data_IF_127927061159
#
_entry.id   IF_127927061159
#
_cell.length_a   1.000
_cell.length_b   1.000
_cell.length_c   1.000
_cell.angle_alpha   90.00
_cell.angle_beta   90.00
_cell.angle_gamma   90.00
#
_symmetry.space_group_name_H-M   'P 1'
#
loop_
_entity.id
_entity.type
_entity.pdbx_description
1 polymer ?
#
# COMPACT_ATOMS: atom_id res chain seq x y z
N UNK A 1 -9.58 23.27 4.66
CA UNK A 1 -8.06 22.38 5.38
C UNK A 1 -8.02 22.59 6.61
N UNK A 2 -8.01 24.11 7.18
CA UNK A 2 -7.22 24.52 8.16
C UNK A 2 -8.04 24.03 9.53
N UNK A 3 -9.25 23.37 9.83
CA UNK A 3 -10.30 23.38 10.71
C UNK A 3 -10.18 21.92 10.89
N UNK A 4 -9.96 21.24 9.69
CA UNK A 4 -10.16 19.78 9.34
C UNK A 4 -8.55 19.18 10.08
N UNK A 5 -7.11 20.63 9.86
CA UNK A 5 -6.25 20.15 10.75
C UNK A 5 -6.07 20.52 12.11
N UNK A 6 -7.15 21.76 12.60
CA UNK A 6 -7.17 21.94 13.85
C UNK A 6 -7.94 20.31 14.98
N UNK A 7 -8.94 19.77 13.64
CA UNK A 7 -9.55 19.03 14.11
C UNK A 7 -8.82 17.82 15.16
N UNK A 8 -8.05 17.12 13.66
CA UNK A 8 -7.21 16.05 13.93
C UNK A 8 -6.28 16.47 15.12
N UNK A 9 -6.09 17.83 15.03
CA UNK A 9 -4.25 17.95 16.37
C UNK A 9 -5.63 18.16 17.95
N UNK A 10 -6.92 18.23 18.01
CA UNK A 10 -7.43 18.35 19.00
C UNK A 10 -7.40 16.74 19.92
N UNK A 11 -7.38 17.20 21.28
CA UNK A 11 -7.18 15.69 22.03
C UNK A 11 -8.43 14.97 21.93
N UNK A 12 -9.63 15.78 21.56
CA UNK A 12 -10.84 14.90 21.59
C UNK A 12 -11.62 15.87 20.19
N UNK A 13 -11.11 14.90 19.26
CA UNK A 13 -11.87 15.27 18.12
C UNK A 13 -12.93 14.68 17.62
N UNK A 14 -13.64 13.81 17.85
CA UNK A 14 -15.06 13.81 18.03
C UNK A 14 -16.05 15.09 19.36
N UNK A 15 -15.23 16.11 19.43
CA UNK A 15 -16.50 17.06 20.07
C UNK A 15 -15.63 18.43 19.61
N UNK A 16 -14.74 18.23 18.21
CA UNK A 16 -14.38 19.46 17.82
C UNK A 16 -15.63 20.21 17.30
N UNK A 17 -15.72 21.79 17.13
CA UNK A 17 -16.76 22.39 17.32
C UNK A 17 -16.46 22.87 15.95
N UNK A 18 -16.51 22.80 14.30
CA UNK A 18 -15.93 23.25 12.97
C UNK A 18 -17.93 23.21 11.98
N UNK A 19 -17.53 23.00 10.80
CA UNK A 19 -18.59 22.72 9.83
C UNK A 19 -19.24 21.42 10.07
N UNK A 20 -20.69 21.79 10.06
CA UNK A 20 -21.66 20.44 10.44
C UNK A 20 -20.99 18.84 9.50
N UNK A 21 -20.56 18.99 8.31
CA UNK A 21 -19.80 17.89 7.64
C UNK A 21 -18.54 17.50 8.12
N UNK A 22 -17.91 18.64 9.05
CA UNK A 22 -16.53 18.15 9.80
C UNK A 22 -16.82 17.20 10.99
N UNK A 23 -17.71 17.86 11.80
CA UNK A 23 -18.15 17.75 13.08
C UNK A 23 -19.15 15.90 12.84
N UNK A 24 -19.51 15.59 11.83
CA UNK A 24 -20.04 14.81 11.35
C UNK A 24 -19.19 13.29 11.61
N UNK A 25 -18.37 13.41 10.50
CA UNK A 25 -16.62 12.96 9.45
C UNK A 25 -15.86 12.58 10.89
N UNK A 26 -15.58 13.76 12.22
CA UNK A 26 -14.76 13.49 13.34
C UNK A 26 -15.61 13.09 14.04
N UNK A 27 -16.93 12.98 14.49
CA UNK A 27 -17.56 12.07 15.92
C UNK A 27 -17.53 10.47 14.67
N UNK A 28 -18.28 10.26 13.40
CA UNK A 28 -18.43 9.06 12.97
C UNK A 28 -16.91 7.92 12.64
N UNK A 29 -15.61 8.98 12.64
CA UNK A 29 -14.55 8.35 12.66
C UNK A 29 -14.53 7.94 13.43
N UNK A 30 -14.40 8.38 15.16
CA UNK A 30 -13.58 8.31 16.79
C UNK A 30 -14.63 6.92 16.96
N UNK A 31 -15.67 6.87 16.68
CA UNK A 31 -16.40 6.15 17.14
C UNK A 31 -15.75 4.40 17.13
N UNK A 32 -15.21 3.24 17.64
CA UNK A 32 -15.00 2.13 17.36
C UNK A 32 -16.58 1.30 16.61
N UNK A 33 -16.13 0.44 15.87
CA UNK A 33 -16.82 0.02 15.50
C UNK A 33 -17.48 -1.51 16.02
N UNK A 34 -18.26 -1.84 16.58
CA UNK A 34 -18.70 -2.98 17.43
C UNK A 34 -18.19 -4.57 16.95
N UNK A 35 -17.82 -4.40 16.06
CA UNK A 35 -16.79 -5.23 15.32
C UNK A 35 -15.46 -5.38 15.52
N UNK A 36 -14.83 -4.84 15.78
CA UNK A 36 -13.21 -4.17 16.00
C UNK A 36 -12.89 -4.51 17.30
N UNK A 37 -11.60 -5.89 17.21
CA UNK A 37 -11.13 -6.73 18.15
C UNK A 37 -9.44 -5.77 18.08
N UNK A 38 -9.73 -4.74 19.39
CA UNK A 38 -8.32 -4.49 19.13
C UNK A 38 -6.85 -5.16 19.98
N UNK A 39 -7.16 -6.71 20.48
CA UNK A 39 -6.45 -7.34 20.85
C UNK A 39 -6.06 -8.19 19.42
N UNK A 40 -6.87 -8.23 18.16
CA UNK A 40 -6.87 -9.07 16.69
C UNK A 40 -5.74 -8.57 16.44
N UNK A 41 -6.26 -7.40 16.46
CA UNK A 41 -5.53 -6.21 15.59
C UNK A 41 -4.09 -5.67 16.03
N UNK A 42 -3.94 -5.99 16.70
CA UNK A 42 -2.08 -5.79 17.26
C UNK A 42 -1.81 -7.01 17.09
N UNK A 43 -2.13 -8.27 16.97
CA UNK A 43 -1.53 -9.55 17.02
C UNK A 43 -1.22 -9.07 15.04
N UNK A 44 -2.46 -8.30 14.15
CA UNK A 44 -2.05 -8.43 12.88
C UNK A 44 -0.63 -7.39 12.56
N UNK A 45 -0.62 -6.55 13.59
CA UNK A 45 0.53 -5.97 13.28
C UNK A 45 1.69 -6.59 14.03
N UNK A 46 1.82 -6.99 15.03
CA UNK A 46 2.90 -7.96 15.32
C UNK A 46 3.07 -9.22 13.92
N UNK A 47 2.59 -9.35 13.53
CA UNK A 47 2.13 -10.52 12.55
C UNK A 47 3.33 -9.77 11.02
N UNK A 48 2.71 -8.13 10.92
CA UNK A 48 3.37 -7.82 9.52
C UNK A 48 4.11 -7.86 9.73
N UNK A 49 4.83 -6.97 11.23
CA UNK A 49 6.30 -6.70 11.20
C UNK A 49 7.28 -7.90 11.47
N UNK A 50 7.00 -9.52 11.63
CA UNK A 50 7.64 -10.49 11.51
C UNK A 50 7.84 -10.43 10.82
N UNK A 51 6.95 -9.92 9.68
CA UNK A 51 7.37 -10.53 7.97
C UNK A 51 8.72 -9.50 7.15
N UNK A 52 8.98 -9.04 8.06
CA UNK A 52 10.23 -7.71 7.60
C UNK A 52 9.63 -7.56 6.32
N UNK A 53 10.82 -7.25 5.39
CA UNK A 53 10.98 -6.96 3.81
C UNK A 53 9.58 -7.51 3.17
N UNK A 54 9.71 -8.63 3.53
CA UNK A 54 8.83 -10.06 2.73
C UNK A 54 7.86 -8.65 2.18
N UNK A 55 6.64 -8.06 2.92
CA UNK A 55 5.67 -7.40 3.35
C UNK A 55 5.85 -6.31 1.71
N UNK A 56 6.97 -5.25 2.47
CA UNK A 56 6.77 -4.00 1.51
C UNK A 56 7.41 -5.03 0.13
N UNK A 57 7.84 -5.98 -0.32
CA UNK A 57 7.90 -6.34 -1.50
C UNK A 57 6.76 -6.84 -2.41
N UNK A 58 5.96 -7.70 -0.95
CA UNK A 58 4.56 -7.98 -1.90
C UNK A 58 3.86 -6.94 -1.97
N UNK A 59 3.62 -6.19 -1.23
CA UNK A 59 2.85 -5.10 -1.65
C UNK A 59 3.12 -3.84 -2.76
N UNK A 60 4.53 -4.29 -2.79
CA UNK A 60 5.03 -3.14 -4.19
C UNK A 60 4.50 -4.47 -5.68
N UNK A 61 4.99 -5.12 -5.53
CA UNK A 61 5.68 -6.02 -6.54
C UNK A 61 4.22 -6.79 -6.99
N UNK A 62 3.32 -7.31 -5.95
CA UNK A 62 1.95 -7.90 -6.56
C UNK A 62 0.94 -6.90 -6.15
N UNK A 63 0.75 -6.44 -5.06
CA UNK A 63 -0.53 -5.97 -4.75
C UNK A 63 -0.69 -4.53 -5.89
N UNK A 64 0.25 -3.61 -5.83
CA UNK A 64 0.00 -2.29 -5.99
C UNK A 64 0.75 -2.58 -7.91
N UNK A 65 1.54 -3.27 -8.18
CA UNK A 65 1.61 -3.49 -9.62
C UNK A 65 0.54 -4.19 -9.85
N UNK A 66 0.15 -5.48 -9.33
CA UNK A 66 -1.45 -5.92 -10.22
C UNK A 66 -2.69 -4.87 -10.26
N UNK A 67 -2.24 -4.10 -9.28
CA UNK A 67 -3.40 -2.89 -8.94
C UNK A 67 -3.52 -2.01 -10.70
N UNK A 68 -2.60 -1.99 -11.16
CA UNK A 68 -2.65 -1.11 -12.57
C UNK A 68 -3.19 -2.03 -13.62
N UNK A 69 -4.13 -2.87 -13.24
CA UNK A 69 -4.84 -4.09 -14.31
C UNK A 69 -5.88 -3.56 -13.95
N UNK A 70 -6.47 -2.55 -12.91
CA UNK A 70 -7.52 -1.93 -12.44
C UNK A 70 -7.33 -0.29 -13.56
N UNK A 71 -8.14 -0.03 -14.72
CA UNK A 71 -8.04 0.89 -15.57
C UNK A 71 -8.45 2.61 -15.23
N UNK A 72 -9.64 2.10 -14.34
CA UNK A 72 -10.74 3.30 -13.63
C UNK A 72 -9.52 3.84 -12.59
N UNK A 73 -8.66 3.26 -11.55
CA UNK A 73 -7.68 3.25 -10.68
C UNK A 73 -7.04 4.28 -11.22
N UNK A 74 -6.10 3.54 -12.70
CA UNK A 74 -5.04 4.57 -13.28
C UNK A 74 -5.43 5.48 -14.29
N UNK A 75 -6.36 5.77 -14.52
CA UNK A 75 -7.05 7.21 -14.70
C UNK A 75 -7.16 8.42 -13.74
N UNK A 76 -7.37 8.11 -12.79
CA UNK A 76 -7.76 8.66 -11.55
C UNK A 76 -6.00 9.45 -11.50
N UNK A 77 -5.06 8.73 -11.38
CA UNK A 77 -3.25 8.79 -11.38
C UNK A 77 -2.51 9.53 -12.39
N UNK A 78 -3.46 8.87 -13.62
CA UNK A 78 -3.14 10.02 -14.78
C UNK A 78 -3.17 11.71 -14.46
N UNK A 79 -4.65 11.76 -14.48
CA UNK A 79 -5.66 12.70 -14.53
C UNK A 79 -4.92 13.90 -13.48
N UNK A 80 -4.51 13.69 -12.06
CA UNK A 80 -3.94 13.90 -10.96
C UNK A 80 -2.38 14.73 -11.43
N UNK A 81 -1.85 14.25 -12.35
CA UNK A 81 -0.22 14.49 -12.53
C UNK A 81 0.47 13.16 -12.00
N UNK A 82 0.13 12.18 -11.34
CA UNK A 82 0.91 11.71 -10.48
C UNK A 82 1.52 10.81 -11.22
N UNK A 83 1.87 10.31 -12.77
CA UNK A 83 2.25 9.68 -13.35
C UNK A 83 3.99 10.53 -13.81
N UNK A 84 3.82 12.09 -13.84
CA UNK A 84 4.87 12.96 -14.31
C UNK A 84 5.39 12.85 -13.18
N UNK A 85 5.26 13.22 -12.08
CA UNK A 85 5.72 12.64 -10.86
C UNK A 85 6.42 11.96 -10.54
N UNK A 86 6.47 10.74 -11.19
CA UNK A 86 7.31 9.11 -11.54
C UNK A 86 6.37 8.41 -10.51
N UNK A 87 6.87 6.78 -10.58
CA UNK A 87 6.63 6.42 -9.56
C UNK A 87 7.18 6.55 -7.97
N UNK A 88 8.27 6.82 -7.65
CA UNK A 88 8.71 6.92 -6.49
C UNK A 88 8.39 8.02 -5.41
N UNK A 89 7.81 9.49 -5.50
CA UNK A 89 7.15 9.84 -4.78
C UNK A 89 5.75 9.26 -3.89
N UNK A 90 5.11 8.84 -5.01
CA UNK A 90 4.02 8.08 -4.38
C UNK A 90 4.02 7.10 -3.83
N UNK A 91 5.40 5.71 -4.17
CA UNK A 91 5.40 4.85 -3.35
C UNK A 91 5.63 5.24 -2.16
N UNK A 92 6.85 6.13 -1.39
CA UNK A 92 7.59 6.97 -0.52
C UNK A 92 6.42 7.03 0.18
N UNK A 93 5.68 7.75 -0.35
CA UNK A 93 4.21 8.35 0.47
C UNK A 93 3.20 7.78 1.22
N UNK A 94 3.00 6.54 0.12
CA UNK A 94 1.95 5.42 0.45
C UNK A 94 3.10 5.00 1.64
N UNK A 95 3.91 4.45 1.17
CA UNK A 95 4.66 3.35 2.52
C UNK A 95 4.52 3.94 3.88
N UNK A 96 5.37 5.05 3.66
CA UNK A 96 5.26 6.24 5.28
C UNK A 96 3.85 6.32 5.49
N UNK A 97 2.81 6.06 4.95
CA UNK A 97 1.33 5.49 5.68
C UNK A 97 1.22 4.44 6.08
N UNK A 98 1.48 3.46 5.28
CA UNK A 98 1.32 2.14 5.42
C UNK A 98 2.38 2.17 7.02
N UNK A 99 3.37 2.15 7.61
CA UNK A 99 4.42 2.82 8.22
C UNK A 99 3.17 3.02 9.36
N UNK A 100 2.97 3.78 9.25
CA UNK A 100 1.93 4.97 10.47
C UNK A 100 1.06 3.92 11.18
N UNK A 101 -0.16 3.21 9.65
CA UNK A 101 -1.00 2.45 10.17
C UNK A 101 -0.96 0.97 10.49
N UNK A 102 0.47 0.73 10.65
CA UNK A 102 0.89 -0.61 11.22
C UNK A 102 1.88 -0.56 12.46
N UNK A 103 1.54 0.70 12.88
CA UNK A 103 2.01 0.84 14.27
C UNK A 103 1.57 0.51 15.41
N UNK A 104 1.85 0.12 16.65
CA UNK A 104 0.94 -0.76 17.96
C UNK A 104 0.29 0.36 18.46
N UNK A 105 -1.17 0.38 18.57
CA UNK A 105 -2.19 1.35 19.17
C UNK A 105 -2.23 2.71 18.23
N UNK A 106 -1.88 2.72 16.88
CA UNK A 106 -1.73 3.76 16.07
C UNK A 106 -3.21 3.95 15.27
N UNK A 107 -4.35 3.11 15.27
CA UNK A 107 -5.46 3.30 14.79
C UNK A 107 -6.62 3.71 15.63
N UNK A 108 -6.18 3.80 17.19
CA UNK A 108 -6.87 4.03 17.96
C UNK A 108 -7.23 5.81 17.60
N UNK A 109 -8.27 6.38 18.18
CA UNK A 109 -8.27 7.57 18.08
C UNK A 109 -7.70 8.54 18.39
N UNK A 110 -7.12 9.56 17.80
CA UNK A 110 -6.00 10.45 17.97
C UNK A 110 -4.31 9.46 17.45
N UNK A 111 -4.11 8.49 17.47
CA UNK A 111 -3.77 7.70 17.16
C UNK A 111 -2.42 7.73 15.76
N UNK A 112 -1.28 8.09 15.27
CA UNK A 112 -0.54 8.81 14.10
C UNK A 112 -1.25 7.96 12.47
N UNK A 113 -1.77 6.38 12.91
CA UNK A 113 -1.97 5.81 11.86
C UNK A 113 -3.79 6.60 11.62
N UNK A 114 -4.44 6.29 12.51
CA UNK A 114 -5.74 6.95 12.54
C UNK A 114 -5.48 8.55 11.87
N UNK A 115 -5.09 9.30 12.20
CA UNK A 115 -4.77 11.11 12.09
C UNK A 115 -4.09 10.81 10.49
N UNK A 116 -3.36 9.86 10.15
CA UNK A 116 -2.73 9.82 8.80
C UNK A 116 -3.86 8.91 7.42
N UNK A 117 -4.66 7.95 8.11
CA UNK A 117 -5.80 7.66 7.16
C UNK A 117 -6.93 8.83 7.20
N UNK A 118 -6.97 9.41 7.91
CA UNK A 118 -8.21 10.36 7.83
C UNK A 118 -7.73 11.91 6.86
N UNK A 119 -6.51 11.70 6.87
CA UNK A 119 -5.60 12.64 5.72
C UNK A 119 -5.92 12.35 4.07
N UNK A 120 -5.54 10.98 4.03
CA UNK A 120 -5.82 10.07 3.29
C UNK A 120 -7.30 10.27 2.49
N UNK A 121 -7.94 9.89 3.34
CA UNK A 121 -9.54 9.96 3.21
C UNK A 121 -10.17 11.37 2.49
N UNK A 122 -9.64 12.75 3.24
CA UNK A 122 -9.89 13.38 3.10
C UNK A 122 -8.85 13.75 1.57
N UNK A 123 -7.85 13.79 1.04
CA UNK A 123 -7.31 13.85 -0.26
C UNK A 123 -8.34 13.30 -0.89
N UNK A 124 -8.67 11.90 -1.07
CA UNK A 124 -9.52 11.11 -1.89
C UNK A 124 -10.58 11.62 -2.43
N UNK A 125 -11.13 12.54 -1.27
CA UNK A 125 -12.55 13.48 -1.33
C UNK A 125 -12.42 14.83 -2.45
N UNK A 126 -11.04 15.13 -1.58
CA UNK A 126 -10.93 16.67 -3.10
C UNK A 126 -10.26 16.02 -4.55
N UNK A 127 -9.62 14.94 -4.38
CA UNK A 127 -9.47 14.75 -5.91
C UNK A 127 -10.84 13.79 -6.41
N UNK A 128 -11.51 13.35 -5.84
CA UNK A 128 -13.44 13.11 -6.63
C UNK A 128 -14.09 13.86 -6.83
N UNK A 129 -13.81 15.01 -6.36
CA UNK A 129 -14.66 16.51 -6.49
C UNK A 129 -13.94 16.22 -7.30
N UNK A 130 -12.37 17.22 -7.84
CA UNK A 130 -11.37 17.49 -8.79
C UNK A 130 -11.89 16.81 -9.87
N UNK A 131 -11.93 15.86 -9.79
CA UNK A 131 -11.84 14.66 -10.92
C UNK A 131 -13.27 14.44 -11.71
N UNK A 132 -14.33 14.55 -10.62
CA UNK A 132 -15.96 14.45 -11.36
C UNK A 132 -16.50 15.19 -12.09
N UNK A 133 -15.56 16.89 -11.59
CA UNK A 133 -16.03 18.18 -12.02
C UNK A 133 -15.00 18.59 -13.30
N UNK A 134 -14.09 17.28 -13.77
CA UNK A 134 -13.26 17.17 -14.81
C UNK A 134 -14.04 16.96 -16.22
N UNK A 135 -14.14 17.62 -17.23
CA UNK A 135 -14.12 17.18 -18.64
C UNK A 135 -13.49 15.89 -19.16
N UNK A 136 -12.45 15.80 -18.66
CA UNK A 136 -11.02 15.03 -18.76
C UNK A 136 -11.77 13.00 -17.92
N UNK A 137 -12.75 13.34 -17.30
CA UNK A 137 -13.29 12.33 -17.03
C UNK A 137 -14.59 11.40 -17.34
N UNK A 138 -14.60 10.28 -18.09
CA UNK A 138 -15.06 10.15 -18.91
C UNK A 138 -16.57 9.18 -17.63
N UNK A 139 -17.04 9.42 -16.83
CA UNK A 139 -18.09 8.52 -15.92
C UNK A 139 -18.86 7.36 -16.70
N UNK A 140 -18.90 7.21 -17.85
CA UNK A 140 -19.97 6.42 -18.46
C UNK A 140 -19.10 5.19 -18.54
N UNK A 141 -17.50 5.55 -18.73
CA UNK A 141 -16.66 4.01 -18.99
C UNK A 141 -16.06 3.99 -17.19
N UNK A 142 -15.81 4.99 -16.91
CA UNK A 142 -14.72 4.47 -15.44
C UNK A 142 -15.83 4.83 -14.11
N UNK A 143 -16.97 5.27 -14.66
CA UNK A 143 -17.74 5.50 -13.45
C UNK A 143 -17.33 6.62 -12.45
N UNK A 144 -17.67 6.61 -11.09
CA UNK A 144 -17.08 7.63 -10.43
C UNK A 144 -15.62 7.61 -9.62
N UNK A 145 -14.99 8.28 -9.84
CA UNK A 145 -13.56 8.53 -9.35
C UNK A 145 -13.06 7.83 -7.92
N UNK A 146 -12.79 6.80 -7.23
CA UNK A 146 -12.07 6.53 -6.34
C UNK A 146 -13.48 6.07 -5.76
N UNK A 147 -14.14 5.53 -5.92
CA UNK A 147 -15.54 4.41 -5.78
C UNK A 147 -15.12 3.74 -4.97
N UNK A 148 -16.26 3.41 -4.47
CA UNK A 148 -16.42 2.15 -3.29
C UNK A 148 -15.44 0.90 -3.56
N UNK A 149 -15.56 0.23 -4.97
CA UNK A 149 -15.01 -0.79 -5.37
C UNK A 149 -13.62 -0.17 -5.87
N UNK A 150 -13.02 0.45 -6.04
CA UNK A 150 -11.67 0.89 -5.86
C UNK A 150 -11.19 1.17 -4.99
N UNK A 151 -11.93 1.71 -3.62
CA UNK A 151 -11.45 1.59 -1.87
C UNK A 151 -11.23 0.28 -1.44
N UNK A 152 -12.32 -0.04 -1.74
CA UNK A 152 -12.69 -2.15 -1.30
C UNK A 152 -11.43 -2.21 -2.06
N UNK A 153 -11.18 -2.79 -3.57
CA UNK A 153 -9.97 -3.56 -3.50
C UNK A 153 -8.22 -3.17 -3.63
N UNK A 154 -8.59 -1.72 -2.75
CA UNK A 154 -7.15 -1.04 -2.43
C UNK A 154 -7.03 -2.04 -1.24
N UNK A 155 -8.09 -1.48 -0.03
CA UNK A 155 -7.89 -1.89 1.23
C UNK A 155 -7.52 -4.11 1.33
N UNK A 156 -7.87 -4.32 0.44
CA UNK A 156 -7.62 -6.27 -0.07
C UNK A 156 -6.67 -6.35 -0.50
N UNK A 157 -5.98 -5.23 -1.43
CA UNK A 157 -4.64 -5.55 -2.05
C UNK A 157 -3.79 -5.59 -0.75
N UNK A 158 -4.14 -4.67 0.34
CA UNK A 158 -3.38 -4.77 1.98
C UNK A 158 -3.34 -5.73 2.65
N UNK A 159 -4.70 -6.24 2.54
CA UNK A 159 -4.78 -7.57 3.57
C UNK A 159 -4.22 -8.90 2.95
N UNK A 160 -5.49 -9.40 1.54
CA UNK A 160 -5.72 -10.90 1.63
C UNK A 160 -4.52 -10.97 0.25
N UNK A 161 -4.57 -9.64 -0.60
CA UNK A 161 -3.36 -10.18 -1.57
C UNK A 161 -2.10 -9.91 -0.83
N UNK A 162 -1.85 -9.63 -0.06
CA UNK A 162 -0.71 -9.31 1.26
C UNK A 162 -0.41 -10.81 1.71
N UNK A 163 -1.18 -11.44 2.23
CA UNK A 163 -1.47 -12.69 2.74
C UNK A 163 -0.88 -13.79 1.82
N UNK A 164 -2.00 -13.77 0.38
CA UNK A 164 -1.56 -14.48 -0.90
C UNK A 164 0.00 -14.53 -1.26
N UNK A 165 0.55 -13.52 -1.04
CA UNK A 165 1.85 -13.20 -1.55
C UNK A 165 2.85 -13.42 -0.39
N UNK A 166 2.73 -13.07 0.83
CA UNK A 166 4.23 -13.62 1.43
C UNK A 166 3.73 -15.38 1.89
N UNK A 167 2.56 -15.79 1.31
CA UNK A 167 3.06 -17.71 1.14
C UNK A 167 3.76 -17.69 0.57
N UNK A 168 3.65 -16.98 -1.29
CA UNK A 168 4.41 -17.46 -1.67
C UNK A 168 5.57 -17.05 -1.54
N UNK A 169 6.00 -16.33 -0.97
CA UNK A 169 6.98 -15.47 -0.66
C UNK A 169 7.84 -16.96 0.65
N UNK A 170 7.39 -17.67 1.11
CA UNK A 170 7.41 -18.71 1.93
C UNK A 170 7.62 -17.87 3.67
N UNK A 171 6.59 -17.96 3.40
CA UNK A 171 6.18 -16.99 5.32
C UNK A 171 5.48 -17.76 5.67
N UNK A 172 5.19 -18.03 6.64
CA UNK A 172 4.12 -19.34 7.35
C UNK A 172 3.03 -18.34 7.45
N UNK A 173 1.73 -17.92 6.82
CA UNK A 173 0.53 -17.74 7.66
C UNK A 173 -0.05 -18.72 8.21
N UNK A 174 -0.37 -18.55 9.39
CA UNK A 174 -1.59 -19.98 10.17
C UNK A 174 -2.97 -18.89 10.09
N UNK A 175 -4.07 -19.73 10.09
CA UNK A 175 -5.62 -19.00 10.33
C UNK A 175 -5.75 -17.93 11.28
N UNK A 176 -4.95 -17.90 12.47
CA UNK A 176 -4.92 -16.74 13.35
C UNK A 176 -4.42 -15.28 12.97
N UNK A 177 -2.97 -15.70 12.64
CA UNK A 177 -2.52 -14.47 11.45
C UNK A 177 -3.27 -13.75 10.38
N UNK A 178 -3.96 -14.85 9.22
CA UNK A 178 -4.72 -14.23 9.25
C UNK A 178 -5.97 -13.38 9.26
N UNK A 179 -7.11 -14.34 10.25
CA UNK A 179 -8.17 -13.43 10.38
C UNK A 179 -7.55 -11.85 11.38
N UNK A 180 -6.35 -11.78 12.12
CA UNK A 180 -5.88 -11.33 12.72
C UNK A 180 -5.52 -9.82 11.14
N UNK A 181 -4.85 -10.14 10.41
CA UNK A 181 -4.20 -9.16 9.39
C UNK A 181 -5.72 -8.82 8.87
N UNK A 182 -6.61 -9.26 8.51
CA UNK A 182 -8.03 -8.79 7.92
C UNK A 182 -8.64 -8.01 9.06
N UNK A 183 -8.64 -8.13 9.85
CA UNK A 183 -8.88 -7.85 11.16
C UNK A 183 -8.39 -6.22 11.18
N UNK A 184 -7.25 -5.87 11.29
CA UNK A 184 -6.61 -4.35 11.28
C UNK A 184 -7.12 -4.10 9.70
N UNK A 185 -6.95 -4.52 8.93
CA UNK A 185 -7.43 -4.26 7.42
C UNK A 185 -8.58 -3.60 7.20
N UNK A 186 -9.71 -4.39 8.13
CA UNK A 186 -10.97 -4.17 7.85
C UNK A 186 -11.05 -2.82 8.51
N UNK A 187 -10.31 -2.71 9.89
CA UNK A 187 -10.28 -1.02 10.30
C UNK A 187 -10.05 -0.08 9.44
N UNK A 188 -8.71 -0.09 8.83
CA UNK A 188 -8.79 0.55 8.51
C UNK A 188 -8.92 0.74 7.26
N UNK A 189 -9.70 0.28 6.38
CA UNK A 189 -10.71 -0.04 5.39
C UNK A 189 -11.52 0.94 5.81
N UNK A 190 -12.22 1.01 6.60
CA UNK A 190 -13.93 1.78 7.62
C UNK A 190 -13.35 3.13 8.14
N UNK A 191 -11.75 3.35 8.70
CA UNK A 191 -11.65 4.53 8.62
C UNK A 191 -10.91 5.68 7.07
N UNK A 192 -10.83 4.98 6.71
CA UNK A 192 -10.50 5.26 4.89
C UNK A 192 -12.05 5.69 4.19
N UNK A 193 -12.98 5.65 4.98
CA UNK A 193 -14.11 5.24 4.40
C UNK A 193 -15.14 4.51 3.46
N UNK A 194 -14.76 2.92 3.29
CA UNK A 194 -14.99 1.67 2.72
C UNK A 194 -16.43 1.72 3.84
N UNK A 195 -17.28 1.90 2.85
CA UNK A 195 -18.77 0.84 3.61
C UNK A 195 -18.88 -0.43 3.93
N UNK A 196 -19.69 -0.89 5.54
CA UNK A 196 -19.20 -1.73 5.62
C UNK A 196 -19.95 -2.96 5.24
N UNK A 197 -20.68 -2.52 4.05
CA UNK A 197 -21.19 -3.74 3.04
C UNK A 197 -19.93 -3.90 2.25
N UNK A 198 -18.79 -3.19 2.02
CA UNK A 198 -17.74 -3.82 1.47
C UNK A 198 -16.80 -4.57 2.22
N UNK A 199 -16.55 -4.16 3.53
CA UNK A 199 -15.84 -4.78 4.31
C UNK A 199 -15.91 -6.11 4.59
N UNK A 200 -15.08 -7.24 4.58
CA UNK A 200 -14.98 -8.77 4.60
C UNK A 200 -14.17 -9.11 6.19
N UNK A 201 -14.47 -10.40 6.63
CA UNK A 201 -14.03 -10.81 7.33
C UNK A 201 -12.67 -11.72 7.18
N UNK A 202 -12.85 -12.28 6.25
CA UNK A 202 -12.15 -13.38 5.76
C UNK A 202 -11.40 -13.44 4.51
N UNK A 203 -10.24 -14.15 4.17
CA UNK A 203 -9.70 -13.97 3.33
C UNK A 203 -10.24 -14.11 1.85
N UNK A 204 -10.91 -15.56 2.49
CA UNK A 204 -11.47 -16.13 1.36
C UNK A 204 -12.68 -15.13 0.76
N UNK A 205 -13.60 -14.57 1.56
CA UNK A 205 -14.23 -13.47 1.30
C UNK A 205 -13.80 -12.33 0.30
N UNK A 206 -12.60 -11.83 0.66
CA UNK A 206 -11.51 -11.36 0.28
C UNK A 206 -11.46 -11.23 -1.42
N UNK A 207 -10.83 -12.80 -1.43
CA UNK A 207 -10.59 -13.21 -3.04
C UNK A 207 -11.70 -12.88 -3.35
N UNK A 208 -13.10 -13.89 -3.32
CA UNK A 208 -14.04 -14.12 -3.93
C UNK A 208 -14.61 -12.28 -4.64
N UNK A 209 -14.46 -11.34 -4.02
CA UNK A 209 -14.82 -9.99 -3.59
C UNK A 209 -13.43 -9.37 -5.15
N UNK A 210 -12.23 -9.65 -5.02
CA UNK A 210 -11.10 -9.09 -5.82
C UNK A 210 -11.36 -9.85 -6.98
N UNK A 211 -11.88 -10.91 -6.96
CA UNK A 211 -12.14 -12.16 -8.47
C UNK A 211 -13.24 -11.15 -8.95
N UNK A 212 -14.22 -10.77 -8.30
CA UNK A 212 -15.35 -9.77 -8.80
C UNK A 212 -15.19 -8.26 -9.40
N UNK A 213 -14.56 -7.79 -8.51
CA UNK A 213 -13.77 -6.67 -9.05
C UNK A 213 -12.78 -6.50 -10.39
N UNK A 214 -12.26 -7.67 -10.58
CA UNK A 214 -11.22 -7.55 -11.94
C UNK A 214 -12.49 -7.88 -13.24
N UNK A 215 -13.80 -8.22 -13.01
CA UNK A 215 -14.37 -8.23 -13.96
C UNK A 215 -14.96 -7.08 -14.54
N UNK A 216 -15.09 -6.36 -13.57
CA UNK A 216 -15.82 -5.25 -13.52
C UNK A 216 -15.03 -4.12 -13.98
N UNK A 217 -13.74 -4.13 -14.20
CA UNK A 217 -12.86 -2.96 -14.81
C UNK A 217 -12.85 -3.19 -16.51
N UNK A 218 -12.67 -2.65 -17.15
CA UNK A 218 -11.82 -2.25 -18.18
C UNK A 218 -11.08 -3.05 -18.75
N UNK A 219 -10.80 -3.89 -19.92
CA UNK A 219 -9.54 -4.74 -20.12
C UNK A 219 -8.09 -3.33 -20.42
N UNK A 220 -6.87 -4.04 -19.27
CA UNK A 220 -5.76 -2.84 -19.24
C UNK A 220 -5.42 -2.29 -20.80
N UNK A 221 -5.79 -1.28 -21.14
CA UNK A 221 -4.60 -0.30 -21.89
C UNK A 221 -3.41 0.34 -21.34
N UNK A 222 -3.44 1.67 -22.59
CA UNK A 222 -2.02 2.14 -22.67
C UNK A 222 -1.65 2.44 -21.06
N UNK A 223 -2.62 3.28 -19.91
CA UNK A 223 -2.50 3.55 -18.84
C UNK A 223 -1.71 2.47 -18.04
N UNK A 224 -1.85 1.41 -18.13
CA UNK A 224 -1.48 -0.02 -17.66
C UNK A 224 -0.23 0.03 -17.97
N UNK A 225 0.28 -0.02 -19.00
CA UNK A 225 1.41 0.13 -19.72
C UNK A 225 2.36 1.17 -18.87
N UNK A 226 2.01 2.14 -19.05
CA UNK A 226 2.93 3.47 -18.46
C UNK A 226 3.25 2.94 -17.26
N UNK A 227 2.16 3.08 -16.16
CA UNK A 227 2.24 3.08 -14.85
C UNK A 227 3.01 2.09 -14.17
N UNK A 228 3.13 0.57 -14.89
CA UNK A 228 3.61 -0.54 -14.57
C UNK A 228 5.32 -0.76 -15.03
N UNK A 229 5.36 0.06 -16.03
CA UNK A 229 6.66 0.68 -16.70
C UNK A 229 7.51 1.65 -15.95
N UNK A 230 7.05 2.61 -15.63
CA UNK A 230 7.50 3.19 -14.13
C UNK A 230 7.66 2.72 -13.11
N UNK A 231 6.64 1.80 -12.57
CA UNK A 231 7.03 0.95 -11.52
C UNK A 231 8.08 0.26 -11.61
N UNK A 232 8.44 -0.33 -12.51
CA UNK A 232 9.76 -1.44 -12.45
C UNK A 232 10.49 -0.73 -13.03
N UNK A 233 10.64 0.78 -13.37
CA UNK A 233 12.36 1.02 -13.67
C UNK A 233 12.49 2.07 -12.58
N UNK A 234 11.75 2.17 -11.59
CA UNK A 234 11.74 2.92 -9.93
C UNK A 234 13.31 2.56 -9.49
N UNK A 235 13.37 1.08 -9.41
CA UNK A 235 14.74 0.80 -9.03
C UNK A 235 15.94 1.42 -9.63
N UNK A 236 15.84 1.52 -11.10
CA UNK A 236 17.06 2.69 -11.76
C UNK A 236 17.46 3.59 -10.92
N UNK A 237 16.74 3.87 -10.51
CA UNK A 237 16.61 5.52 -10.41
C UNK A 237 17.16 5.48 -8.25
N UNK A 238 17.50 4.55 -8.19
CA UNK A 238 17.66 4.21 -6.75
C UNK A 238 19.18 4.88 -6.53
N UNK A 239 19.34 5.30 -5.50
CA UNK A 239 21.20 5.71 -5.10
C UNK A 239 21.54 4.59 -4.03
N UNK A 240 22.94 4.51 -4.26
CA UNK A 240 23.08 3.24 -3.58
C UNK A 240 24.91 3.68 -2.85
N UNK A 241 25.35 3.92 -1.75
CA UNK A 241 26.55 4.32 -1.36
C UNK A 241 27.63 3.51 -2.38
N UNK A 242 28.02 1.91 -3.04
CA UNK A 242 28.60 1.73 -3.84
C UNK A 242 27.60 0.70 -4.41
N UNK A 243 29.07 0.71 -5.77
CA UNK A 243 28.24 -0.54 -7.01
C UNK A 243 27.38 0.09 -7.13
N UNK A 244 26.38 1.11 -7.62
CA UNK A 244 25.28 2.03 -7.70
C UNK A 244 24.86 1.24 -9.16
N UNK A 245 25.60 1.04 -10.10
CA UNK A 245 24.57 0.37 -11.54
C UNK A 245 24.89 -0.97 -11.27
N UNK A 246 25.33 -1.63 -10.51
CA UNK A 246 25.18 -2.94 -10.39
C UNK A 246 23.80 -3.02 -9.34
N UNK A 247 23.92 -2.20 -7.95
CA UNK A 247 22.69 -2.25 -7.61
C UNK A 247 21.71 -2.37 -7.89
N UNK A 248 21.49 -0.74 -8.67
CA UNK A 248 20.49 -0.44 -9.75
C UNK A 248 19.95 -1.71 -10.49
N UNK A 249 20.53 -2.21 -10.90
CA UNK A 249 20.41 -3.65 -11.96
C UNK A 249 19.81 -4.63 -11.28
N UNK A 250 20.48 -4.96 -10.20
CA UNK A 250 20.08 -6.39 -9.98
C UNK A 250 18.55 -5.85 -8.88
N UNK A 251 18.59 -5.00 -8.13
CA UNK A 251 17.36 -4.24 -7.32
C UNK A 251 16.11 -4.13 -8.89
N UNK A 252 16.59 -3.57 -10.14
CA UNK A 252 15.35 -4.10 -11.23
C UNK A 252 15.08 -5.46 -11.71
N UNK A 253 16.50 -6.59 -11.51
CA UNK A 253 15.84 -8.03 -12.29
C UNK A 253 15.30 -8.43 -10.99
N UNK A 254 15.63 -8.24 -9.52
CA UNK A 254 14.80 -8.65 -8.72
C UNK A 254 13.18 -8.71 -8.46
N UNK A 255 12.72 -7.53 -8.65
CA UNK A 255 11.40 -6.50 -8.68
C UNK A 255 10.58 -7.32 -9.69
N UNK A 256 11.13 -7.20 -11.24
CA UNK A 256 11.07 -8.36 -12.18
C UNK A 256 10.37 -9.59 -11.62
N UNK A 257 11.63 -10.18 -11.49
CA UNK A 257 11.57 -11.83 -10.94
C UNK A 257 10.11 -11.99 -9.73
N UNK A 258 10.23 -11.18 -9.32
CA UNK A 258 9.23 -10.87 -8.11
C UNK A 258 7.95 -11.13 -8.24
N UNK A 259 7.92 -9.88 -9.09
CA UNK A 259 6.39 -9.40 -10.20
C UNK A 259 5.57 -10.49 -10.73
N UNK A 260 6.65 -11.54 -11.79
CA UNK A 260 6.25 -12.08 -12.23
C UNK A 260 6.50 -14.02 -11.63
N UNK A 261 6.90 -13.47 -10.52
CA UNK A 261 6.37 -14.86 -9.63
C UNK A 261 5.32 -14.84 -9.31
N UNK A 262 5.08 -13.60 -8.79
CA UNK A 262 3.71 -13.38 -7.64
C UNK A 262 2.42 -13.35 -8.36
N UNK A 263 2.91 -12.57 -9.47
CA UNK A 263 1.28 -12.31 -10.22
C UNK A 263 0.67 -13.72 -11.36
N UNK A 264 2.30 -14.14 -11.79
CA UNK A 264 2.24 -15.15 -12.41
C UNK A 264 2.18 -14.61 -14.36
N UNK A 265 2.34 -15.52 -15.20
CA UNK A 265 2.88 -14.96 -16.66
C UNK A 265 1.71 -14.51 -17.08
N UNK A 266 0.95 -14.94 -16.87
CA UNK A 266 -0.41 -14.54 -17.77
C UNK A 266 -0.98 -12.67 -17.13
N UNK A 267 -1.20 -12.51 -15.87
CA UNK A 267 -1.19 -11.05 -15.62
C UNK A 267 0.05 -10.28 -15.63
N UNK A 268 1.46 -10.64 -15.62
CA UNK A 268 2.59 -10.02 -15.68
C UNK A 268 2.30 -9.52 -17.21
N UNK A 269 2.21 -10.52 -18.09
CA UNK A 269 2.60 -9.79 -19.72
C UNK A 269 1.21 -8.92 -20.25
N UNK A 270 0.15 -8.83 -19.77
CA UNK A 270 -0.86 -7.79 -19.36
C UNK A 270 -0.82 -6.18 -18.75
N UNK A 271 0.42 -6.58 -17.95
CA UNK A 271 1.07 -5.38 -17.87
C UNK A 271 2.05 -4.82 -18.96
N UNK A 272 2.56 -5.37 -20.21
CA UNK A 272 3.16 -5.26 -20.36
C UNK A 272 4.41 -5.35 -20.76
N UNK A 273 4.91 -5.63 -19.35
CA UNK A 273 6.42 -6.24 -18.96
C UNK A 273 6.98 -7.18 -19.00
N UNK A 274 8.19 -7.21 -19.41
CA UNK A 274 9.35 -8.71 -19.89
C UNK A 274 9.92 -8.87 -18.37
N UNK A 275 10.47 -9.96 -18.11
CA UNK A 275 11.17 -10.45 -16.70
C UNK A 275 12.35 -11.24 -17.80
N UNK A 276 13.71 -10.99 -18.04
CA UNK A 276 14.69 -11.60 -19.03
C UNK A 276 14.80 -13.01 -18.19
N UNK A 277 14.73 -12.56 -16.71
CA UNK A 277 15.26 -14.36 -15.61
C UNK A 277 14.05 -14.98 -15.08
N UNK A 278 12.90 -14.23 -15.65
CA UNK A 278 11.50 -15.02 -15.31
C UNK A 278 11.05 -14.99 -13.83
N UNK A 279 11.22 -15.86 -12.96
CA UNK A 279 10.51 -15.97 -11.69
C UNK A 279 12.04 -16.61 -10.71
N UNK A 280 13.08 -16.85 -12.08
CA UNK A 280 13.93 -17.30 -11.07
C UNK A 280 14.88 -16.87 -9.91
N UNK A 281 15.24 -15.33 -9.37
CA UNK A 281 15.72 -14.78 -8.55
C UNK A 281 14.94 -14.99 -7.85
N UNK A 282 13.59 -14.73 -7.53
CA UNK A 282 12.48 -15.07 -6.56
C UNK A 282 12.07 -16.38 -5.65
N UNK A 283 12.17 -17.34 -6.68
CA UNK A 283 12.33 -18.41 -6.19
C UNK A 283 13.70 -19.43 -5.54
N UNK A 284 14.61 -18.69 -6.11
CA UNK A 284 16.21 -19.21 -5.70
C UNK A 284 16.04 -18.19 -3.88
N UNK A 285 15.16 -17.10 -3.49
CA UNK A 285 15.04 -16.68 -2.47
C UNK A 285 14.37 -17.27 -1.43
N UNK A 286 13.32 -17.88 -2.08
CA UNK A 286 11.92 -18.57 -1.43
C UNK A 286 12.71 -19.27 -0.03
N UNK A 287 13.08 -20.47 -0.39
CA UNK A 287 13.55 -21.31 0.83
C UNK A 287 14.62 -20.56 1.83
N UNK A 288 15.40 -19.76 1.82
CA UNK A 288 16.18 -19.20 2.05
C UNK A 288 15.16 -18.12 3.31
N UNK A 289 14.01 -17.41 2.90
CA UNK A 289 13.50 -16.60 3.41
C UNK A 289 12.29 -17.43 4.37
N UNK A 290 12.01 -18.67 4.07
CA UNK A 290 11.28 -20.03 4.84
C UNK A 290 11.90 -20.47 5.58
N UNK A 291 13.01 -21.00 5.71
CA UNK A 291 14.28 -21.55 6.30
C UNK A 291 14.53 -20.60 7.92
N UNK A 292 14.41 -19.07 7.31
CA UNK A 292 15.21 -17.95 8.37
C UNK A 292 13.58 -17.90 9.23
N UNK A 293 12.48 -17.84 8.19
CA UNK A 293 11.36 -17.22 8.92
C UNK A 293 11.02 -18.29 9.70
N UNK A 294 10.78 -19.52 9.73
CA UNK A 294 10.71 -20.60 10.86
C UNK A 294 11.78 -20.98 11.63
N UNK A 295 12.72 -20.53 11.49
CA UNK A 295 14.26 -20.63 12.54
C UNK A 295 13.83 -19.67 13.57
N UNK A 296 13.33 -18.79 13.15
CA UNK A 296 12.79 -17.37 14.36
C UNK A 296 11.20 -17.51 15.20
N UNK A 297 11.15 -18.50 14.61
CA UNK A 297 9.15 -19.11 15.62
C UNK A 297 9.95 -19.84 16.54
N UNK A 298 11.11 -20.57 16.46
CA UNK A 298 11.41 -21.83 17.29
C UNK A 298 11.02 -21.29 18.86
N UNK A 299 11.55 -19.86 19.75
CA UNK A 299 11.33 -19.52 20.96
C UNK A 299 10.48 -18.68 21.01
N UNK A 300 10.24 -18.37 22.27
CA UNK A 300 9.24 -16.58 22.29
C UNK A 300 9.96 -15.71 22.43
N UNK A 301 11.13 -15.40 22.66
CA UNK A 301 12.61 -14.62 22.61
C UNK A 301 13.15 -14.29 21.22
N UNK A 302 13.30 -15.10 20.22
CA UNK A 302 13.49 -15.07 18.87
C UNK A 302 12.10 -14.58 18.24
N UNK A 303 10.92 -14.73 18.67
CA UNK A 303 9.34 -14.47 17.49
C UNK A 303 9.74 -12.85 18.11
N UNK A 304 10.16 -12.37 19.42
CA UNK A 304 9.98 -11.03 19.72
C UNK A 304 11.30 -10.30 19.06
N UNK A 305 12.16 -10.74 18.80
CA UNK A 305 13.50 -10.36 17.97
C UNK A 305 13.15 -10.47 16.23
N UNK A 306 12.39 -11.08 16.30
CA UNK A 306 11.69 -11.43 14.52
C UNK A 306 11.32 -10.05 14.58
N UNK A 307 9.96 -9.61 15.49
CA UNK A 307 9.03 -8.61 15.05
C UNK A 307 9.43 -7.20 15.25
N UNK A 308 10.46 -7.01 16.25
CA UNK A 308 11.57 -5.65 16.18
C UNK A 308 12.56 -5.71 15.07
N UNK A 309 13.15 -6.56 15.02
CA UNK A 309 14.08 -6.72 13.88
C UNK A 309 13.01 -6.25 12.02
N UNK A 310 12.42 -7.15 12.19
CA UNK A 310 11.27 -7.07 11.18
C UNK A 310 10.89 -5.65 10.58
N UNK A 311 10.46 -5.11 11.73
CA UNK A 311 9.90 -3.63 11.92
C UNK A 311 11.05 -2.56 11.55
N UNK A 312 12.14 -3.14 12.31
CA UNK A 312 13.25 -2.50 11.98
C UNK A 312 13.72 -2.38 10.05
N UNK A 313 13.11 -3.06 9.88
CA UNK A 313 13.66 -3.88 8.00
C UNK A 313 12.78 -3.06 6.90
N UNK A 314 11.71 -2.76 7.60
CA UNK A 314 10.64 -2.42 6.84
C UNK A 314 10.83 -0.63 6.99
N UNK A 315 11.16 -0.07 8.26
CA UNK A 315 11.45 1.56 8.31
C UNK A 315 12.48 1.58 7.34
N UNK A 316 13.95 1.04 7.92
CA UNK A 316 15.06 1.31 6.64
C UNK A 316 14.62 1.02 5.12
N UNK A 317 13.24 0.06 4.93
CA UNK A 317 13.60 -0.10 3.09
C UNK A 317 12.47 1.24 2.99
N UNK A 318 11.61 1.55 3.92
CA UNK A 318 10.74 3.07 3.52
C UNK A 318 11.80 4.25 3.04
N UNK A 319 12.66 4.52 4.80
CA UNK A 319 13.71 5.70 4.33
C UNK A 319 14.43 5.42 2.91
N UNK A 320 15.07 4.15 2.28
CA UNK A 320 15.41 4.34 1.36
C UNK A 320 14.55 5.02 -0.04
N UNK A 321 13.34 5.08 0.33
CA UNK A 321 12.48 5.76 -0.53
C UNK A 321 12.53 6.93 -0.36
N UNK A 322 12.33 7.61 0.28
CA UNK A 322 12.15 8.91 1.01
C UNK A 322 13.52 9.62 0.42
N UNK A 323 14.89 9.33 0.78
CA UNK A 323 16.37 9.78 1.05
C UNK A 323 16.49 10.38 -0.61
N UNK A 324 15.02 10.64 -2.01
CA UNK A 324 15.17 10.43 -2.82
C UNK A 324 14.80 11.56 -3.17
N UNK A 325 13.67 12.33 -2.38
CA UNK A 325 12.61 13.24 -2.67
C UNK A 325 13.49 14.44 -1.83
N UNK A 326 14.19 14.37 -0.85
CA UNK A 326 15.08 15.60 -0.70
C UNK A 326 16.16 15.95 -1.65
N UNK A 327 16.76 14.76 -2.37
CA UNK A 327 17.97 15.55 -3.33
C UNK A 327 17.24 15.80 -4.95
N UNK A 328 15.91 15.15 -5.24
CA UNK A 328 15.45 16.05 -6.45
C UNK A 328 14.57 17.29 -6.26
N UNK A 329 14.31 17.45 -4.61
CA UNK A 329 14.24 19.24 -4.14
C UNK A 329 15.11 19.76 -4.30
N UNK A 330 16.12 19.49 -4.31
CA UNK A 330 17.48 20.97 -3.91
C UNK A 330 17.17 21.22 -5.39
N UNK A 331 16.70 22.99 -5.70
CA UNK A 331 17.04 23.24 -6.76
C UNK A 331 18.72 23.58 -7.07
N UNK A 332 19.11 22.99 -7.98
CA UNK A 332 20.14 23.06 -8.94
C UNK A 332 19.95 24.86 -8.98
N UNK A 333 21.55 24.73 -7.67
CA UNK A 333 21.62 26.40 -8.03
C UNK A 333 22.51 26.82 -9.06
N UNK A 334 21.73 27.18 -9.65
CA UNK A 334 22.61 27.81 -10.84
C UNK A 334 24.03 28.08 -10.77
N UNK A 335 25.02 27.95 -10.71
CA UNK A 335 26.69 29.06 -10.17
C UNK A 335 26.73 29.55 -12.33
N UNK A 336 25.57 30.46 -11.98
CA UNK A 336 26.29 32.02 -13.38
C UNK A 336 26.15 32.98 -12.66
N UNK A 337 26.99 33.31 -11.53
CA UNK A 337 27.19 35.16 -11.12
C UNK A 337 28.69 35.21 -11.60
N UNK A 338 29.17 35.02 -12.47
CA UNK A 338 30.60 36.35 -12.41
C UNK A 338 30.46 36.70 -14.16
#
# INVERSE_FOLDING_TARGET
>A
WREFHQALQSPHPEKFQGSAALNELMRSSCVKPNWAEWALIEEGVSFIHSTGRAATDVLRDMALMGGYLMVAFNKTLILTGELEKGAAPRLASTAQWWLKVIAHNSNHANGQGFKSTLRVRWMHALVRHQLRNSPQWDSKQWGLPINQVDMAATYLGFSAVMLLGLRKMGIVVTPRNSRAVMQLWKLIGWQMGVREEWLVDTEQQALVKLRQFLFTHSPPDESTHRLASALAGEPLSRNFNNLQTLRRQYAHLKHLSSSWYLLGPRMFNKLGLKSPLGPIIALLSVPLRAGKHLALRCTSLSARKQISSGRRAQEIAVAELHHRQQIQAEPVVSANAS
#
